data_IF_793726476602
#
_entry.id   IF_793726476602
#
_cell.length_a   1.000
_cell.length_b   1.000
_cell.length_c   1.000
_cell.angle_alpha   90.00
_cell.angle_beta   90.00
_cell.angle_gamma   90.00
#
_symmetry.space_group_name_H-M   'P 1'
#
loop_
_entity.id
_entity.type
_entity.pdbx_description
1 polymer ?
#
# COMPACT_ATOMS: atom_id res chain seq x y z
N UNK A 1 -13.16 -6.79 5.09
CA UNK A 1 -12.37 -6.84 3.61
C UNK A 1 -12.95 -6.37 2.81
N UNK A 2 -12.65 -6.06 2.17
CA UNK A 2 -12.24 -5.70 0.16
C UNK A 2 -11.96 -6.41 -0.51
N UNK A 3 -12.41 -6.10 -1.97
CA UNK A 3 -11.87 -7.26 -3.07
C UNK A 3 -11.60 -5.91 -4.15
N UNK A 4 -10.41 -5.96 -4.30
CA UNK A 4 -9.49 -5.05 -5.54
C UNK A 4 -10.24 -5.70 -6.94
N UNK A 5 -10.05 -4.81 -7.82
CA UNK A 5 -10.52 -5.03 -9.06
C UNK A 5 -9.01 -5.35 -9.47
N UNK A 6 -8.87 -6.36 -10.90
CA UNK A 6 -8.43 -6.96 -11.41
C UNK A 6 -6.95 -5.42 -11.66
N UNK A 7 -7.25 -4.96 -12.12
CA UNK A 7 -6.41 -3.73 -12.28
C UNK A 7 -5.88 -3.09 -11.32
N UNK A 8 -6.34 -2.86 -9.95
CA UNK A 8 -5.87 -2.36 -8.74
C UNK A 8 -4.97 -3.72 -8.42
N UNK A 9 -5.14 -4.75 -8.44
CA UNK A 9 -4.71 -5.75 -8.02
C UNK A 9 -3.74 -5.93 -8.29
N UNK A 10 -2.65 -6.06 -9.90
CA UNK A 10 -1.99 -5.88 -10.69
C UNK A 10 -0.88 -5.01 -10.20
N UNK A 11 -1.37 -3.73 -10.24
CA UNK A 11 -0.86 -2.37 -9.64
C UNK A 11 -0.11 -2.36 -8.53
N UNK A 12 -1.10 -3.07 -7.34
CA UNK A 12 -0.39 -3.29 -5.92
C UNK A 12 0.57 -4.35 -5.95
N UNK A 13 0.19 -5.27 -6.67
CA UNK A 13 1.62 -6.68 -6.79
C UNK A 13 2.71 -5.89 -7.68
N UNK A 14 2.59 -5.42 -8.24
CA UNK A 14 3.69 -4.29 -9.04
C UNK A 14 4.66 -3.75 -7.93
N UNK A 15 3.92 -3.04 -7.14
CA UNK A 15 4.20 -2.07 -6.14
C UNK A 15 4.84 -2.95 -5.13
N UNK A 16 4.48 -3.86 -4.06
CA UNK A 16 5.21 -4.80 -3.33
C UNK A 16 6.08 -5.46 -3.83
N UNK A 17 6.95 -5.08 -5.45
CA UNK A 17 7.94 -5.51 -5.24
C UNK A 17 9.26 -4.46 -4.96
N UNK A 18 8.68 -3.58 -4.85
CA UNK A 18 9.52 -2.78 -4.11
C UNK A 18 9.74 -2.18 -2.61
N UNK A 19 9.58 -3.16 -1.83
CA UNK A 19 9.14 -3.26 -0.52
C UNK A 19 9.39 -1.97 0.83
N UNK A 20 10.80 -1.20 0.28
CA UNK A 20 10.91 0.33 1.15
C UNK A 20 9.38 1.22 0.50
N UNK A 21 9.41 1.37 -0.92
CA UNK A 21 9.06 2.16 -0.87
C UNK A 21 7.63 1.90 -0.77
N UNK A 22 6.81 0.61 -1.15
CA UNK A 22 6.13 0.53 -0.66
C UNK A 22 5.36 0.08 1.19
N UNK A 23 6.52 -0.12 2.10
CA UNK A 23 6.41 0.47 3.42
C UNK A 23 6.28 1.72 3.30
N UNK A 24 7.04 2.55 2.88
CA UNK A 24 6.59 3.94 3.24
C UNK A 24 5.87 4.46 2.92
N UNK A 25 4.94 4.75 1.33
CA UNK A 25 3.86 4.79 0.55
C UNK A 25 2.56 4.46 1.70
N UNK A 26 2.54 3.16 1.81
CA UNK A 26 1.09 2.53 2.70
C UNK A 26 0.89 3.14 4.09
N UNK A 27 2.15 3.56 4.90
CA UNK A 27 2.06 4.05 5.97
C UNK A 27 1.69 5.33 5.53
N UNK A 28 2.30 5.73 4.99
CA UNK A 28 2.42 7.84 4.82
C UNK A 28 0.40 8.02 4.45
N UNK A 29 -0.29 6.51 3.25
CA UNK A 29 -1.55 7.25 3.19
C UNK A 29 -2.21 6.63 3.93
N UNK A 30 -2.28 5.02 4.48
CA UNK A 30 -3.22 4.60 5.15
C UNK A 30 -2.30 4.31 6.28
N UNK A 31 -1.83 4.84 6.99
CA UNK A 31 -0.92 4.30 8.23
C UNK A 31 -0.81 2.96 8.70
N UNK A 32 -0.72 2.22 7.69
CA UNK A 32 -0.67 1.13 8.17
C UNK A 32 0.01 -0.43 6.73
N UNK A 33 0.61 -0.99 6.59
CA UNK A 33 0.89 -1.94 5.44
C UNK A 33 -0.46 -2.69 5.05
N UNK A 34 -0.40 -2.52 3.67
CA UNK A 34 -1.94 -3.34 3.11
C UNK A 34 -1.32 -4.67 2.85
N UNK A 35 -2.19 -5.70 3.21
CA UNK A 35 -2.19 -7.07 3.20
C UNK A 35 -2.62 -7.92 2.12
N UNK A 36 -2.26 -8.98 1.57
CA UNK A 36 -3.57 -9.70 1.29
C UNK A 36 -3.30 -10.99 1.73
N UNK A 37 -4.82 -11.65 1.54
CA UNK A 37 -5.04 -12.81 1.87
C UNK A 37 -5.37 -14.06 0.71
N UNK A 38 -4.42 -14.37 -0.02
CA UNK A 38 -4.44 -15.60 -1.31
C UNK A 38 -5.33 -16.52 -0.95
N UNK A 39 -5.82 -17.00 -0.04
CA UNK A 39 -6.16 -18.17 0.58
C UNK A 39 -7.76 -18.46 0.70
N UNK A 40 -8.26 -17.18 0.52
CA UNK A 40 -9.60 -17.21 0.40
C UNK A 40 -10.68 -17.61 -0.83
N UNK A 41 -11.15 -18.64 -0.62
CA UNK A 41 -12.25 -19.81 -1.28
C UNK A 41 -13.03 -18.61 -2.30
N UNK A 42 -13.42 -19.19 -3.15
CA UNK A 42 -13.89 -18.15 -4.44
C UNK A 42 -14.90 -17.45 -4.23
N UNK A 43 -16.36 -18.55 -3.56
CA UNK A 43 -17.57 -17.76 -3.37
C UNK A 43 -17.73 -16.96 -1.93
N UNK A 44 -16.50 -16.53 -1.27
CA UNK A 44 -16.77 -15.96 -0.17
C UNK A 44 -15.79 -14.42 -1.00
N UNK A 45 -15.19 -14.15 -1.57
CA UNK A 45 -14.85 -13.35 -2.79
C UNK A 45 -15.83 -13.21 -3.56
N UNK A 46 -16.63 -13.71 -4.20
CA UNK A 46 -17.51 -12.76 -4.60
C UNK A 46 -18.66 -12.36 -3.84
N UNK A 47 -18.90 -12.69 -2.33
CA UNK A 47 -19.88 -11.98 -1.77
C UNK A 47 -19.07 -10.61 -1.34
N UNK A 48 -18.14 -10.75 -1.27
CA UNK A 48 -17.31 -9.73 -0.57
C UNK A 48 -16.66 -8.73 -1.79
N UNK A 49 -16.97 -8.85 -3.20
CA UNK A 49 -16.92 -8.61 -4.62
C UNK A 49 -17.99 -7.13 -4.54
N UNK A 50 -19.22 -7.76 -4.16
CA UNK A 50 -20.55 -6.80 -4.13
C UNK A 50 -20.58 -6.52 -3.10
N UNK A 51 -20.17 -6.86 -2.08
CA UNK A 51 -19.87 -5.40 -0.59
C UNK A 51 -19.17 -4.22 -1.45
N UNK A 52 -17.63 -4.37 -1.66
CA UNK A 52 -16.99 -3.77 -2.28
C UNK A 52 -17.50 -2.92 -3.18
N UNK A 53 -18.22 -3.44 -4.28
CA UNK A 53 -18.84 -2.76 -5.11
C UNK A 53 -20.34 -1.57 -4.76
N UNK A 54 -21.21 -1.78 -3.73
CA UNK A 54 -21.89 -1.22 -2.99
C UNK A 54 -21.19 -0.28 -2.58
N UNK A 55 -20.34 -0.35 -1.83
CA UNK A 55 -19.39 0.78 -0.95
C UNK A 55 -18.42 1.67 -1.83
N UNK A 56 -17.93 1.53 -3.07
CA UNK A 56 -18.00 1.75 -3.85
C UNK A 56 -18.25 3.21 -4.72
N UNK A 57 -19.94 2.28 -5.03
CA UNK A 57 -21.11 3.01 -5.58
C UNK A 57 -21.64 4.15 -4.67
N UNK A 58 -21.88 3.99 -3.26
CA UNK A 58 -21.84 4.83 -2.18
C UNK A 58 -20.75 5.97 -2.37
N UNK A 59 -19.81 5.45 -2.23
CA UNK A 59 -18.84 6.50 -2.09
C UNK A 59 -18.54 7.80 -3.03
N UNK A 60 -18.55 6.77 -4.47
CA UNK A 60 -17.75 7.95 -5.46
C UNK A 60 -18.86 7.98 -6.72
N UNK A 61 -19.95 7.54 -6.28
CA UNK A 61 -20.86 7.38 -6.91
C UNK A 61 -20.89 6.87 -8.67
N UNK A 62 -20.00 6.35 -8.72
CA UNK A 62 -19.10 5.55 -9.94
C UNK A 62 -19.75 3.76 -9.51
N UNK A 63 -19.85 3.00 -10.58
CA UNK A 63 -19.94 1.40 -10.79
C UNK A 63 -18.00 1.38 -10.61
N UNK A 64 -18.18 -0.22 -9.82
CA UNK A 64 -16.78 -0.57 -9.23
C UNK A 64 -16.34 -1.50 -10.41
N UNK A 65 -15.41 -1.52 -11.09
CA UNK A 65 -14.74 -2.44 -11.98
C UNK A 65 -15.47 -2.14 -13.32
N UNK A 66 -14.90 -1.59 -14.80
CA UNK A 66 -15.44 -1.81 -15.45
C UNK A 66 -14.91 -3.33 -16.17
N UNK A 67 -16.05 -4.11 -16.84
CA UNK A 67 -16.82 -5.40 -17.23
C UNK A 67 -15.48 -6.13 -17.82
N UNK A 68 -14.04 -6.39 -16.80
CA UNK A 68 -13.43 -8.16 -16.95
C UNK A 68 -14.39 -8.91 -16.46
N UNK A 69 -14.52 -9.86 -17.28
CA UNK A 69 -15.66 -11.12 -16.66
C UNK A 69 -14.32 -12.04 -16.09
N UNK A 70 -15.06 -11.86 -14.33
CA UNK A 70 -13.77 -12.05 -13.44
C UNK A 70 -13.92 -14.10 -13.96
N UNK A 71 -14.67 -14.75 -14.83
CA UNK A 71 -14.73 -15.92 -15.04
C UNK A 71 -13.87 -16.19 -15.93
N UNK A 72 -13.17 -15.59 -16.94
CA UNK A 72 -12.66 -15.16 -18.06
C UNK A 72 -11.16 -14.97 -17.18
N UNK A 73 -11.11 -14.53 -16.26
CA UNK A 73 -9.71 -14.55 -15.35
C UNK A 73 -9.10 -15.65 -14.23
N UNK A 74 -10.55 -16.27 -13.96
CA UNK A 74 -10.08 -17.28 -13.28
C UNK A 74 -9.85 -18.58 -14.03
N UNK A 75 -9.29 -18.13 -15.03
CA UNK A 75 -8.96 -19.73 -15.82
C UNK A 75 -7.87 -19.31 -16.10
N UNK A 76 -6.87 -18.43 -16.09
CA UNK A 76 -5.76 -17.68 -15.96
C UNK A 76 -4.94 -18.18 -15.53
N UNK A 77 -3.99 -18.64 -15.26
CA UNK A 77 -2.98 -19.86 -14.12
C UNK A 77 -2.88 -17.92 -13.33
N UNK A 78 -2.76 -17.11 -13.74
CA UNK A 78 -1.99 -15.71 -13.37
C UNK A 78 -2.76 -15.02 -12.24
N UNK A 79 -4.18 -15.90 -11.76
CA UNK A 79 -4.69 -14.45 -11.05
C UNK A 79 -4.67 -14.67 -10.02
N UNK A 80 -4.20 -13.74 -8.96
CA UNK A 80 -4.59 -13.69 -7.60
C UNK A 80 -5.74 -13.52 -7.09
N UNK A 81 -6.09 -14.68 -6.61
CA UNK A 81 -7.33 -14.50 -5.45
C UNK A 81 -7.19 -13.32 -4.52
N UNK A 82 -6.44 -12.90 -4.38
CA UNK A 82 -6.09 -11.92 -3.03
C UNK A 82 -7.34 -10.92 -2.91
N UNK A 83 -7.58 -11.02 -1.34
CA UNK A 83 -8.30 -10.06 -0.59
C UNK A 83 -7.52 -9.05 0.33
N UNK A 84 -7.79 -8.03 -0.11
CA UNK A 84 -6.88 -7.02 0.42
C UNK A 84 -7.57 -7.03 2.07
N UNK A 85 -6.89 -7.41 3.35
CA UNK A 85 -6.84 -7.33 4.17
C UNK A 85 -6.17 -6.21 5.22
N UNK A 86 -6.63 -5.00 5.94
CA UNK A 86 -6.44 -3.95 6.67
C UNK A 86 -5.56 -4.50 7.69
N UNK A 87 -4.03 -5.20 8.13
CA UNK A 87 -3.30 -4.93 9.13
C UNK A 87 -2.59 -3.95 9.76
N UNK A 88 -3.56 -3.46 11.06
CA UNK A 88 -2.52 -2.62 11.78
C UNK A 88 -1.49 -2.65 11.93
N UNK A 89 -0.15 -2.55 11.33
CA UNK A 89 0.67 -2.66 12.21
C UNK A 89 1.30 -1.38 13.26
N UNK A 90 1.49 -1.72 14.57
CA UNK A 90 1.56 -0.36 14.99
C UNK A 90 2.92 -0.65 15.33
N UNK A 91 3.51 0.63 14.99
CA UNK A 91 4.57 1.36 14.71
C UNK A 91 5.46 2.15 15.86
N UNK A 92 5.80 1.92 16.61
CA UNK A 92 6.12 2.29 18.31
C UNK A 92 7.05 3.39 17.46
N UNK A 93 6.55 4.87 17.07
CA UNK A 93 7.56 5.76 16.72
C UNK A 93 8.56 6.06 18.43
N UNK A 94 9.54 5.58 18.06
CA UNK A 94 10.51 6.16 18.82
C UNK A 94 10.58 7.58 18.89
N UNK A 95 10.04 8.42 19.02
CA UNK A 95 10.47 9.72 18.81
C UNK A 95 11.24 10.26 20.15
N UNK A 96 12.48 10.02 19.41
CA UNK A 96 14.01 10.64 20.23
C UNK A 96 13.90 11.91 19.86
N UNK A 97 13.28 12.52 20.66
CA UNK A 97 13.17 14.53 20.58
C UNK A 97 14.26 15.02 21.18
N UNK A 98 15.14 15.28 20.63
CA UNK A 98 16.70 16.55 21.05
C UNK A 98 17.03 16.46 22.02
N UNK A 99 18.33 16.92 21.49
CA UNK A 99 18.56 18.23 22.23
C UNK A 99 20.67 18.30 21.85
N UNK A 100 21.16 18.99 20.58
CA UNK A 100 22.03 19.75 20.36
C UNK A 100 21.83 21.26 20.55
N UNK A 101 22.24 22.10 21.41
CA UNK A 101 21.30 23.31 21.55
C UNK A 101 22.26 24.25 20.58
N UNK A 102 22.05 25.87 20.96
CA UNK A 102 22.88 26.60 19.71
C UNK A 102 23.74 27.66 20.52
N UNK A 103 24.67 28.34 19.36
CA UNK A 103 25.50 29.88 19.44
C UNK A 103 26.82 28.80 20.08
N UNK A 104 28.56 29.08 19.46
CA UNK A 104 28.72 30.56 18.75
C UNK A 104 30.01 30.25 17.73
N UNK A 105 30.26 31.31 16.79
CA UNK A 105 31.52 31.41 16.60
C UNK A 105 32.06 30.74 15.31
N UNK A 106 32.79 31.52 14.34
CA UNK A 106 33.29 32.54 13.63
C UNK A 106 33.91 32.32 12.00
N UNK A 107 34.21 32.87 11.94
CA UNK A 107 34.78 33.40 10.20
C UNK A 107 35.70 32.26 9.73
N UNK A 108 35.35 31.72 8.47
CA UNK A 108 36.61 32.17 7.46
C UNK A 108 37.29 31.23 7.16
N UNK A 109 38.28 31.15 5.81
CA UNK A 109 38.56 29.93 5.15
C UNK A 109 40.04 29.85 4.94
N UNK A 110 40.67 28.57 4.78
CA UNK A 110 41.98 28.49 3.86
C UNK A 110 42.36 27.33 3.65
N UNK A 111 42.59 27.39 2.02
CA UNK A 111 43.18 26.37 1.34
C UNK A 111 44.54 26.08 1.38
N UNK A 112 45.87 24.78 0.75
CA UNK A 112 46.89 24.92 0.85
C UNK A 112 47.02 23.37 1.89
N UNK A 113 47.33 22.03 2.03
CA UNK A 113 48.73 22.20 0.37
C UNK A 113 49.83 21.33 1.37
N UNK A 114 50.47 20.29 1.15
CA UNK A 114 51.78 19.61 1.42
C UNK A 114 52.54 19.15 2.72
N UNK A 115 52.84 17.95 2.27
CA UNK A 115 53.51 17.26 2.98
C UNK A 115 53.61 15.77 3.38
#
# INVERSE_FOLDING_TARGET
MIVPTFEIDLIWHTHTRYPSQYQSVSTALCGFILDHDDGIESNILTDAYKTTAKLWKKTYNSEYGHSIDRKCLETSQYMSSGAMVFVSVHISSNDGASSCGPIEGGCGPSCGGEG
#
